data_IF_663232575148
#
_entry.id   IF_663232575148
#
_cell.length_a   1.000
_cell.length_b   1.000
_cell.length_c   1.000
_cell.angle_alpha   90.00
_cell.angle_beta   90.00
_cell.angle_gamma   90.00
#
_symmetry.space_group_name_H-M   'P 1'
#
loop_
_entity.id
_entity.type
_entity.pdbx_description
1 polymer ?
#
# COMPACT_ATOMS: atom_id res chain seq x y z
N UNK A 1 -6.06 -12.44 11.82
CA UNK A 1 -6.49 -12.52 10.63
C UNK A 1 -6.90 -10.93 10.61
N UNK A 2 -6.20 -10.42 9.28
CA UNK A 2 -5.48 -9.22 9.71
C UNK A 2 -6.06 -7.82 9.55
N UNK A 3 -5.05 -7.04 10.26
CA UNK A 3 -6.03 -5.81 9.87
C UNK A 3 -5.83 -5.17 8.57
N UNK A 4 -6.32 -4.70 7.79
CA UNK A 4 -6.40 -4.16 6.82
C UNK A 4 -7.07 -2.46 6.57
N UNK A 5 -6.19 -1.65 5.93
CA UNK A 5 -6.73 -0.02 5.57
C UNK A 5 -6.32 0.11 3.82
N UNK A 6 -6.81 1.05 3.41
CA UNK A 6 -6.26 1.69 2.20
C UNK A 6 -5.26 2.72 2.66
N UNK A 7 -4.40 2.43 1.93
CA UNK A 7 -3.40 3.62 1.40
C UNK A 7 -3.90 4.52 0.54
N UNK A 8 -3.72 5.90 0.22
CA UNK A 8 -3.70 6.70 -0.49
C UNK A 8 -2.81 7.40 -0.99
N UNK A 9 -2.34 7.63 -2.01
CA UNK A 9 -0.88 8.18 -2.34
C UNK A 9 -1.24 8.56 -3.52
N UNK A 10 -0.41 10.10 -3.98
CA UNK A 10 -0.60 10.87 -5.08
C UNK A 10 0.56 11.34 -4.95
N UNK A 11 1.49 11.74 -6.74
CA UNK A 11 2.37 11.82 -7.12
C UNK A 11 2.70 13.62 -6.52
N UNK A 12 1.85 14.24 -6.09
CA UNK A 12 2.35 15.63 -5.31
C UNK A 12 1.35 16.71 -5.89
N UNK A 13 1.90 17.66 -6.39
CA UNK A 13 1.50 18.74 -6.92
C UNK A 13 2.26 19.59 -8.27
N UNK A 14 1.67 20.14 -9.18
CA UNK A 14 1.42 20.71 -9.79
C UNK A 14 2.44 22.19 -9.40
N UNK A 15 2.93 23.39 -10.68
CA UNK A 15 3.58 24.26 -10.46
C UNK A 15 3.18 25.75 -9.95
N UNK A 16 1.58 25.48 -9.61
CA UNK A 16 0.25 26.03 -9.20
C UNK A 16 0.20 25.82 -7.64
N UNK A 17 0.52 24.74 -7.56
CA UNK A 17 0.31 24.22 -6.26
C UNK A 17 -1.32 23.10 -5.95
N UNK A 18 -1.90 22.75 -6.95
CA UNK A 18 -2.66 21.93 -6.94
C UNK A 18 -1.87 20.63 -7.18
N UNK A 19 -2.84 20.16 -5.92
CA UNK A 19 -2.89 18.30 -5.84
C UNK A 19 -2.84 17.77 -7.17
N UNK A 20 -1.90 16.95 -7.68
CA UNK A 20 -2.59 16.32 -9.02
C UNK A 20 -2.81 14.95 -8.25
N UNK A 21 -3.59 13.91 -8.96
CA UNK A 21 -4.23 12.79 -8.28
C UNK A 21 -3.95 11.27 -9.21
N UNK A 22 -2.66 12.03 -9.81
CA UNK A 22 -2.04 10.63 -10.24
C UNK A 22 -0.73 9.38 -9.57
N UNK A 23 -1.06 8.61 -10.00
CA UNK A 23 -0.16 7.83 -9.03
C UNK A 23 1.60 7.89 -9.08
N UNK A 24 2.12 7.86 -8.52
CA UNK A 24 3.67 7.89 -8.34
C UNK A 24 4.50 7.05 -9.93
N UNK A 25 5.21 7.62 -10.86
CA UNK A 25 5.98 6.80 -11.43
C UNK A 25 7.01 6.00 -10.75
N UNK A 26 7.45 4.92 -11.24
CA UNK A 26 8.33 3.94 -11.35
C UNK A 26 9.82 4.79 -11.62
N UNK A 27 10.13 3.85 -10.33
CA UNK A 27 11.76 5.04 -10.02
C UNK A 27 11.58 6.18 -9.30
N UNK A 28 10.60 6.86 -8.75
CA UNK A 28 10.17 7.77 -8.40
C UNK A 28 10.86 7.62 -6.52
N UNK A 29 11.30 6.46 -5.87
CA UNK A 29 11.33 5.97 -4.76
C UNK A 29 12.04 4.76 -5.15
N UNK A 30 12.59 4.46 -3.83
CA UNK A 30 13.26 2.67 -3.68
C UNK A 30 12.27 1.89 -2.67
N UNK A 31 11.97 2.62 -2.05
CA UNK A 31 10.75 1.71 -1.19
C UNK A 31 9.67 2.55 -0.33
N UNK A 32 8.61 2.04 -0.41
CA UNK A 32 7.16 2.92 0.12
C UNK A 32 7.24 2.26 2.00
N UNK A 33 7.40 3.18 2.85
CA UNK A 33 6.84 2.98 4.18
C UNK A 33 5.79 3.69 4.20
N UNK A 34 5.23 2.59 5.44
CA UNK A 34 3.88 3.02 5.48
C UNK A 34 3.52 2.73 7.04
N UNK A 35 2.95 3.93 7.71
CA UNK A 35 3.15 3.53 8.73
C UNK A 35 1.54 3.40 9.64
N UNK A 36 1.05 2.72 9.77
CA UNK A 36 -0.62 2.60 11.05
C UNK A 36 -0.42 2.64 12.62
N UNK A 37 -1.27 3.57 12.88
CA UNK A 37 -1.17 3.28 14.77
C UNK A 37 -2.74 2.76 14.90
N UNK A 38 -2.37 1.54 15.76
CA UNK A 38 -3.59 1.06 16.12
C UNK A 38 -3.43 0.33 17.93
N UNK A 39 -4.51 1.23 18.18
CA UNK A 39 -4.62 1.09 19.82
C UNK A 39 -3.16 1.71 20.30
N UNK A 40 -2.49 2.82 20.15
CA UNK A 40 -1.47 3.41 20.65
C UNK A 40 -0.01 2.47 20.14
N UNK A 41 0.23 1.50 18.96
CA UNK A 41 0.99 0.80 18.54
C UNK A 41 1.33 1.31 17.38
N UNK A 42 2.54 1.36 16.70
CA UNK A 42 3.08 1.87 15.69
C UNK A 42 3.02 0.65 14.67
N UNK A 43 2.59 0.15 13.80
CA UNK A 43 2.93 -1.18 12.51
C UNK A 43 3.19 -0.64 11.44
N UNK A 44 4.13 -1.06 10.57
CA UNK A 44 4.96 -0.88 9.37
C UNK A 44 5.13 -1.96 8.90
N UNK A 45 4.47 -1.29 7.03
CA UNK A 45 4.74 -1.91 5.80
C UNK A 45 6.39 -1.35 5.22
N UNK A 46 7.38 -2.30 4.89
CA UNK A 46 8.36 -1.90 4.01
C UNK A 46 8.26 -2.39 2.45
N UNK A 47 7.46 -1.71 1.99
CA UNK A 47 7.58 -2.27 0.34
C UNK A 47 8.31 -1.74 -0.60
N UNK A 48 9.25 -2.52 -1.61
CA UNK A 48 10.31 -2.47 -2.55
C UNK A 48 9.51 -1.90 -3.36
N UNK A 49 9.68 -0.54 -4.31
CA UNK A 49 9.50 -0.24 -5.18
C UNK A 49 9.38 -0.93 -6.34
N UNK A 50 10.30 -2.01 -6.89
CA UNK A 50 10.36 -3.06 -7.63
C UNK A 50 9.03 -4.00 -7.82
N UNK A 51 8.57 -4.38 -6.35
CA UNK A 51 6.95 -5.02 -6.53
C UNK A 51 6.21 -4.48 -6.55
N UNK A 52 6.10 -3.22 -6.11
CA UNK A 52 4.61 -2.15 -6.15
C UNK A 52 4.80 -2.07 -7.63
N UNK A 53 6.09 -1.63 -8.16
CA UNK A 53 5.78 -1.62 -10.23
C UNK A 53 5.22 -3.37 -10.35
N UNK A 54 5.58 -4.31 -9.97
CA UNK A 54 5.26 -5.73 -10.90
C UNK A 54 3.90 -5.80 -10.29
N UNK A 55 3.55 -5.30 -9.54
CA UNK A 55 1.75 -5.57 -9.05
C UNK A 55 0.44 -4.35 -9.53
N UNK A 56 1.14 -3.52 -10.68
CA UNK A 56 0.96 -2.51 -11.02
C UNK A 56 0.27 -1.08 -10.47
N UNK A 57 1.24 -0.92 -9.02
CA UNK A 57 0.89 0.42 -8.36
C UNK A 57 1.63 1.76 -8.92
N UNK A 58 2.78 0.96 -9.03
CA UNK A 58 3.57 2.40 -9.99
C UNK A 58 2.80 2.29 -11.49
N UNK A 59 3.15 3.94 -11.34
CA UNK A 59 2.79 4.38 -13.38
C UNK A 59 4.42 3.49 -14.18
N UNK A 60 4.11 3.25 -15.07
CA UNK A 60 5.13 2.81 -16.18
C UNK A 60 4.62 3.33 -17.57
N UNK A 61 5.37 2.79 -18.46
CA UNK A 61 5.04 3.07 -19.84
C UNK A 61 3.99 1.87 -19.99
N UNK A 62 4.13 0.48 -19.27
CA UNK A 62 3.43 -0.15 -19.68
C UNK A 62 1.78 -0.85 -18.72
N UNK A 63 1.86 0.56 -18.02
CA UNK A 63 0.81 0.57 -16.62
C UNK A 63 0.12 1.70 -16.43
N UNK A 64 -0.80 1.92 -15.92
CA UNK A 64 -1.02 3.47 -15.48
C UNK A 64 -0.79 3.41 -13.87
N UNK A 65 -0.84 2.61 -13.37
CA UNK A 65 -0.16 2.65 -11.70
C UNK A 65 -1.72 2.86 -11.00
N UNK A 66 -1.65 2.95 -9.81
CA UNK A 66 -3.24 3.18 -8.63
C UNK A 66 -2.83 4.17 -7.79
N UNK A 67 -3.50 4.76 -7.45
CA UNK A 67 -3.07 5.95 -6.54
C UNK A 67 -3.76 5.13 -4.75
N UNK A 68 -4.60 3.66 -4.75
CA UNK A 68 -4.80 3.40 -3.49
C UNK A 68 -4.15 1.66 -3.17
N UNK A 69 -3.72 1.31 -2.32
CA UNK A 69 -3.08 0.44 -1.78
C UNK A 69 -3.54 -0.27 -0.67
N UNK A 70 -4.34 -1.18 -0.82
CA UNK A 70 -4.73 -2.47 0.29
C UNK A 70 -3.68 -3.22 1.19
N UNK A 71 -3.39 -2.75 2.29
CA UNK A 71 -2.36 -2.81 3.70
C UNK A 71 -2.79 -4.01 4.12
N UNK A 72 -2.41 -4.94 4.82
CA UNK A 72 -2.99 -6.29 4.96
C UNK A 72 -1.43 -6.77 6.10
N UNK A 73 -2.19 -7.29 7.36
CA UNK A 73 -1.32 -7.19 8.04
C UNK A 73 -2.06 -8.30 9.11
N UNK A 74 -1.57 -9.98 8.96
CA UNK A 74 -2.00 -11.19 9.52
C UNK A 74 -2.33 -11.20 11.12
N UNK A 75 -1.32 -10.62 11.49
CA UNK A 75 -1.31 -10.30 12.90
C UNK A 75 -1.73 -9.72 13.59
N UNK A 76 -2.76 -8.63 13.17
CA UNK A 76 -3.42 -7.89 14.18
C UNK A 76 -4.86 -8.06 13.72
N UNK A 77 -5.98 -8.37 14.50
CA UNK A 77 -7.34 -8.25 14.95
C UNK A 77 -7.61 -10.05 13.88
N UNK A 78 -8.86 -9.63 13.46
CA UNK A 78 -9.50 -10.78 12.91
C UNK A 78 -9.92 -10.39 11.21
N UNK A 79 -10.12 -10.66 10.10
CA UNK A 79 -9.98 -10.87 8.84
C UNK A 79 -9.49 -11.28 7.83
N UNK A 80 -9.72 -11.95 6.34
CA UNK A 80 -10.94 -12.14 6.37
C UNK A 80 -12.10 -13.02 6.51
N UNK A 81 -13.33 -13.08 6.44
CA UNK A 81 -14.32 -13.78 6.19
C UNK A 81 -13.90 -15.11 5.32
N UNK A 82 -14.15 -16.23 5.84
CA UNK A 82 -13.59 -17.38 5.27
C UNK A 82 -15.12 -17.62 4.21
N UNK A 83 -16.02 -17.25 4.38
CA UNK A 83 -17.17 -17.64 3.41
C UNK A 83 -16.85 -15.82 2.21
N UNK A 84 -15.94 -14.96 2.38
CA UNK A 84 -16.06 -14.23 1.28
C UNK A 84 -16.18 -14.47 0.09
N UNK A 85 -17.20 -14.05 -0.97
CA UNK A 85 -17.47 -14.13 -2.71
C UNK A 85 -16.37 -14.13 -3.53
N UNK A 86 -15.36 -13.18 -2.95
CA UNK A 86 -13.81 -12.90 -3.88
C UNK A 86 -12.73 -12.97 -1.92
N UNK A 87 -11.74 -13.90 -2.71
CA UNK A 87 -10.71 -13.77 -1.86
C UNK A 87 -9.96 -12.40 -2.06
N UNK A 88 -9.45 -11.80 -1.11
CA UNK A 88 -8.77 -10.58 -0.83
C UNK A 88 -7.65 -11.27 -2.02
N UNK A 89 -6.37 -10.17 -2.40
CA UNK A 89 -5.00 -10.29 -2.75
C UNK A 89 -4.57 -9.45 -1.74
N UNK A 90 -4.14 -10.27 -0.54
CA UNK A 90 -3.47 -10.35 0.26
C UNK A 90 -1.61 -9.99 0.46
N UNK A 91 -0.85 -9.75 -0.48
CA UNK A 91 0.50 -9.87 -1.03
C UNK A 91 1.21 -8.80 -0.02
N UNK A 92 0.49 -7.86 0.22
CA UNK A 92 1.13 -7.03 1.29
C UNK A 92 1.05 -7.10 2.52
N UNK A 93 0.89 -8.21 2.89
CA UNK A 93 0.93 -9.04 4.28
C UNK A 93 2.57 -9.07 4.31
N UNK A 94 3.54 -9.81 3.37
CA UNK A 94 4.60 -10.36 3.17
C UNK A 94 5.79 -9.25 3.58
N UNK A 95 5.59 -8.01 3.53
CA UNK A 95 6.20 -6.55 3.99
C UNK A 95 5.56 -5.95 5.48
N UNK A 96 5.01 -6.66 6.20
CA UNK A 96 4.68 -6.55 7.35
C UNK A 96 5.67 -6.65 8.34
N UNK A 97 6.05 -5.45 8.95
CA UNK A 97 7.14 -5.12 10.60
C UNK A 97 5.85 -5.20 11.44
N UNK A 98 5.98 -5.71 12.60
CA UNK A 98 5.83 -5.59 13.71
C UNK A 98 6.24 -4.82 14.33
N UNK A 99 6.42 -3.85 14.97
CA UNK A 99 7.01 -3.00 15.88
C UNK A 99 6.68 -3.49 17.18
N UNK A 100 8.01 -4.63 17.97
CA UNK A 100 7.89 -5.38 19.28
C UNK A 100 7.17 -4.59 20.42
#
# INVERSE_FOLDING_TARGET
>A
AGFMCNLYTYAGRDEAGKELKDPYPAGAFDELVAVAWVEGKAYFWIIPAAELEAKGYLQSESQPGKTCLKLHASQIGVQPNPHARNKADTWTHKYFHSAA
#
